data_IF_306839970507
#
_entry.id   IF_306839970507
#
_cell.length_a   1.000
_cell.length_b   1.000
_cell.length_c   1.000
_cell.angle_alpha   90.00
_cell.angle_beta   90.00
_cell.angle_gamma   90.00
#
_symmetry.space_group_name_H-M   'P 1'
#
loop_
_entity.id
_entity.type
_entity.pdbx_description
1 polymer ?
#
# COMPACT_ATOMS: atom_id res chain seq x y z
N UNK A 1 8.41 -2.13 -10.16
CA UNK A 1 8.58 -1.32 -8.46
C UNK A 1 8.08 -2.61 -7.49
N UNK A 2 6.82 -3.58 -7.39
CA UNK A 2 6.41 -4.02 -7.09
C UNK A 2 7.16 -4.93 -6.34
N UNK A 3 6.94 -5.89 -5.28
CA UNK A 3 7.54 -7.07 -4.60
C UNK A 3 6.75 -8.11 -5.82
N UNK A 4 7.54 -8.84 -5.73
CA UNK A 4 6.46 -10.49 -6.65
C UNK A 4 5.10 -10.41 -6.33
N UNK A 5 4.37 -10.78 -7.12
CA UNK A 5 3.05 -10.68 -6.82
C UNK A 5 2.34 -11.95 -8.18
N UNK A 6 1.25 -12.64 -7.88
CA UNK A 6 0.39 -13.04 -8.72
C UNK A 6 -1.00 -12.81 -8.17
N UNK A 7 -2.13 -13.21 -9.04
CA UNK A 7 -3.31 -12.98 -8.91
C UNK A 7 -3.99 -14.35 -9.54
N UNK A 8 -4.46 -15.14 -8.91
CA UNK A 8 -4.95 -16.85 -8.96
C UNK A 8 -6.06 -17.39 -8.11
N UNK A 9 -6.79 -18.14 -8.12
CA UNK A 9 -7.23 -18.57 -7.72
C UNK A 9 -7.14 -20.17 -7.12
N UNK A 10 -5.85 -20.46 -8.47
CA UNK A 10 -5.22 -21.70 -8.35
C UNK A 10 -4.13 -22.05 -7.35
N UNK A 11 -4.52 -23.08 -6.98
CA UNK A 11 -3.49 -23.66 -5.17
C UNK A 11 -2.18 -23.97 -5.46
N UNK A 12 -2.17 -24.64 -7.18
CA UNK A 12 -1.18 -25.33 -7.01
C UNK A 12 -0.16 -24.09 -7.85
N UNK A 13 -0.57 -23.33 -8.60
CA UNK A 13 0.43 -21.77 -8.32
C UNK A 13 0.72 -20.93 -6.93
N UNK A 14 -0.11 -21.02 -6.16
CA UNK A 14 -0.41 -20.69 -4.59
C UNK A 14 0.68 -21.56 -4.22
N UNK A 15 0.51 -22.92 -4.02
CA UNK A 15 1.94 -23.55 -3.48
C UNK A 15 3.34 -22.87 -3.89
N UNK A 16 3.41 -23.47 -5.04
CA UNK A 16 4.51 -22.93 -5.89
C UNK A 16 5.03 -21.54 -5.28
N UNK A 17 4.11 -20.36 -5.58
CA UNK A 17 4.09 -19.30 -5.07
C UNK A 17 5.38 -19.20 -3.53
N UNK A 18 4.62 -19.55 -2.74
CA UNK A 18 4.67 -19.95 -1.03
C UNK A 18 6.01 -20.95 -1.11
N UNK A 19 6.26 -22.02 -1.57
CA UNK A 19 7.56 -22.72 -1.56
C UNK A 19 9.12 -21.64 -2.36
N UNK A 20 8.37 -21.01 -3.02
CA UNK A 20 9.83 -19.98 -3.73
C UNK A 20 9.73 -18.36 -2.87
N UNK A 21 8.97 -18.03 -2.06
CA UNK A 21 9.22 -17.27 -1.28
C UNK A 21 8.97 -16.67 -0.02
N UNK A 22 8.73 -18.39 0.46
CA UNK A 22 8.66 -18.41 2.04
C UNK A 22 7.79 -18.12 2.76
N UNK A 23 7.23 -16.68 2.47
CA UNK A 23 6.25 -16.15 3.26
C UNK A 23 5.94 -15.12 2.30
N UNK A 24 4.62 -14.92 2.47
CA UNK A 24 3.70 -14.55 1.38
C UNK A 24 3.06 -13.90 1.99
N UNK A 25 1.84 -12.96 1.23
CA UNK A 25 0.73 -12.43 1.58
C UNK A 25 -0.53 -12.49 0.98
N UNK A 26 -1.28 -12.99 1.45
CA UNK A 26 -2.59 -12.99 1.03
C UNK A 26 -3.57 -11.65 1.01
N UNK A 27 -4.11 -11.06 0.10
CA UNK A 27 -5.02 -10.12 -0.25
C UNK A 27 -6.15 -10.05 -0.55
N UNK A 28 -7.50 -9.75 -0.51
CA UNK A 28 -8.59 -9.80 -1.32
C UNK A 28 -8.20 -8.28 -2.54
N UNK A 29 -8.45 -8.58 -3.52
CA UNK A 29 -8.60 -7.69 -5.02
C UNK A 29 -9.51 -6.60 -4.27
N UNK A 30 -10.50 -6.87 -3.92
CA UNK A 30 -11.85 -5.92 -3.63
C UNK A 30 -11.68 -5.88 -1.93
N UNK A 31 -11.28 -5.07 -1.72
CA UNK A 31 -10.85 -4.59 0.21
C UNK A 31 -10.53 -3.64 0.85
N UNK A 32 -10.34 -2.71 1.50
CA UNK A 32 -10.01 -1.48 2.01
C UNK A 32 -9.73 -1.46 3.41
N UNK A 33 -8.78 -0.67 4.10
CA UNK A 33 -8.34 -0.64 5.78
C UNK A 33 -7.74 -1.78 6.37
N UNK A 34 -7.22 -2.90 5.58
CA UNK A 34 -6.29 -3.66 5.77
C UNK A 34 -6.92 -4.60 6.22
N UNK A 35 -8.06 -5.18 5.80
CA UNK A 35 -9.01 -6.25 6.23
C UNK A 35 -8.74 -7.53 5.40
N UNK A 36 -9.08 -8.33 5.74
CA UNK A 36 -8.56 -9.82 5.41
C UNK A 36 -7.21 -9.78 4.78
N UNK A 37 -6.33 -9.31 5.35
CA UNK A 37 -5.20 -9.43 4.92
C UNK A 37 -4.07 -10.48 5.75
N UNK A 38 -3.77 -11.90 5.24
CA UNK A 38 -3.14 -12.84 6.02
C UNK A 38 -1.51 -13.44 5.75
N UNK A 39 -1.13 -13.35 6.28
CA UNK A 39 0.44 -13.89 6.51
C UNK A 39 0.28 -15.22 6.15
N UNK A 40 1.07 -15.70 5.19
CA UNK A 40 1.48 -17.01 5.10
C UNK A 40 2.96 -17.83 5.09
N UNK A 41 3.11 -18.43 6.48
CA UNK A 41 4.59 -18.91 6.40
C UNK A 41 4.72 -20.33 5.35
N UNK A 42 3.37 -20.97 5.71
CA UNK A 42 3.62 -22.38 4.88
C UNK A 42 1.67 -22.24 4.10
N UNK A 43 2.10 -23.52 3.15
CA UNK A 43 1.00 -23.94 2.61
C UNK A 43 -0.34 -24.23 3.52
N UNK A 44 -1.45 -23.89 3.46
CA UNK A 44 -2.80 -24.37 4.10
C UNK A 44 -3.73 -24.54 3.03
N UNK A 45 -3.71 -25.30 2.32
CA UNK A 45 -5.22 -25.37 1.57
C UNK A 45 -6.17 -25.51 2.21
N UNK A 46 -6.62 -25.27 3.11
CA UNK A 46 -8.42 -25.14 4.12
C UNK A 46 -8.68 -23.51 3.87
N UNK A 47 -7.25 -23.18 4.58
CA UNK A 47 -7.32 -21.32 4.70
C UNK A 47 -7.65 -20.56 3.48
N UNK A 48 -6.62 -21.09 2.32
CA UNK A 48 -6.78 -20.43 1.31
C UNK A 48 -8.15 -20.83 0.48
N UNK A 49 -8.36 -21.70 0.42
CA UNK A 49 -10.17 -22.22 -0.09
C UNK A 49 -11.06 -21.71 0.40
N UNK A 50 -10.70 -21.45 1.92
CA UNK A 50 -12.13 -20.37 2.48
C UNK A 50 -11.67 -19.18 2.07
N UNK A 51 -10.53 -19.06 1.49
CA UNK A 51 -10.20 -17.60 1.08
C UNK A 51 -10.55 -17.03 0.16
N UNK A 52 -10.59 -17.89 -1.20
CA UNK A 52 -10.81 -18.02 -2.17
C UNK A 52 -12.61 -17.76 -2.44
N UNK A 53 -13.03 -18.85 -2.00
CA UNK A 53 -14.71 -18.95 -1.72
C UNK A 53 -15.04 -17.70 -1.12
N UNK A 54 -14.54 -16.89 -0.44
CA UNK A 54 -14.97 -15.81 0.37
C UNK A 54 -14.46 -14.14 -0.39
N UNK A 55 -13.52 -14.45 -1.36
CA UNK A 55 -13.15 -13.18 -2.27
C UNK A 55 -12.91 -13.49 -3.65
N UNK A 56 -13.30 -14.76 -4.08
CA UNK A 56 -12.71 -15.45 -5.56
C UNK A 56 -11.68 -14.87 -5.57
N UNK A 57 -11.32 -14.18 -7.13
CA UNK A 57 -9.31 -14.08 -7.38
C UNK A 57 -9.00 -12.92 -6.30
N UNK A 58 -7.97 -14.03 -5.82
CA UNK A 58 -6.71 -13.14 -4.77
C UNK A 58 -5.47 -13.05 -5.47
N UNK A 59 -4.96 -11.67 -4.28
CA UNK A 59 -3.78 -11.48 -4.68
C UNK A 59 -3.06 -11.83 -4.08
N UNK A 60 -1.91 -12.79 -4.20
CA UNK A 60 -0.73 -13.36 -3.45
C UNK A 60 0.66 -12.67 -3.43
N UNK A 61 1.18 -11.80 -2.63
CA UNK A 61 2.47 -11.54 -2.95
C UNK A 61 3.49 -11.31 -1.43
N UNK A 62 4.91 -11.27 -1.98
CA UNK A 62 6.22 -11.47 -1.66
C UNK A 62 5.89 -10.93 -0.22
N UNK A 63 5.94 -11.31 0.98
CA UNK A 63 5.90 -10.51 2.35
C UNK A 63 7.38 -10.04 2.39
N UNK A 64 6.82 -8.64 2.75
CA UNK A 64 8.62 -7.58 2.97
C UNK A 64 8.50 -7.12 4.41
N UNK A 65 9.65 -8.32 5.20
CA UNK A 65 9.63 -8.01 6.27
C UNK A 65 10.03 -6.51 7.16
N UNK A 66 10.22 -5.92 6.27
CA UNK A 66 11.02 -4.43 7.11
C UNK A 66 9.58 -3.35 6.87
N UNK A 67 8.22 -3.71 6.93
CA UNK A 67 6.99 -3.43 7.36
C UNK A 67 7.01 -3.34 9.18
N UNK A 68 7.83 -4.15 9.50
CA UNK A 68 8.00 -3.89 10.94
C UNK A 68 8.48 -2.21 11.03
N UNK A 69 9.37 -1.49 10.56
CA UNK A 69 9.58 -0.27 10.11
C UNK A 69 8.62 0.89 10.21
N UNK A 70 7.35 0.55 9.05
CA UNK A 70 6.66 0.81 8.77
C UNK A 70 6.53 1.03 7.20
N UNK A 71 5.21 1.50 6.37
CA UNK A 71 5.34 1.95 5.02
C UNK A 71 5.29 3.37 5.51
N UNK A 72 5.24 3.83 4.07
CA UNK A 72 5.14 5.21 3.47
C UNK A 72 4.18 5.48 2.81
N UNK A 73 3.03 6.49 3.51
CA UNK A 73 1.95 6.78 2.53
C UNK A 73 2.56 7.97 1.81
N UNK A 74 2.68 8.27 0.24
CA UNK A 74 2.74 9.39 -0.05
C UNK A 74 1.94 9.73 -0.86
N UNK A 75 1.44 11.45 -0.82
CA UNK A 75 0.40 12.09 -1.35
C UNK A 75 0.77 12.46 -2.86
N UNK A 76 -0.33 12.23 -3.45
CA UNK A 76 0.01 13.04 -4.96
C UNK A 76 -1.12 13.83 -5.40
N UNK A 77 -0.88 15.01 -5.45
CA UNK A 77 -2.13 15.53 -6.04
C UNK A 77 -1.87 16.28 -7.15
N UNK A 78 -3.08 16.34 -8.59
CA UNK A 78 -2.73 16.99 -9.72
C UNK A 78 -1.45 16.34 -10.73
N UNK A 79 -1.06 15.19 -10.26
CA UNK A 79 0.65 14.58 -11.06
C UNK A 79 1.83 15.37 -10.14
N UNK A 80 1.43 15.95 -9.18
CA UNK A 80 2.36 16.82 -8.05
C UNK A 80 2.45 15.31 -6.73
N UNK A 81 3.85 15.20 -6.59
CA UNK A 81 4.12 14.54 -5.38
C UNK A 81 4.01 15.74 -4.63
N UNK A 82 3.65 15.60 -3.46
CA UNK A 82 3.32 16.89 -2.37
C UNK A 82 3.52 16.67 -0.64
N UNK A 83 3.64 15.32 -0.51
CA UNK A 83 4.54 15.14 0.94
C UNK A 83 4.41 13.12 1.17
N UNK A 84 4.34 12.84 2.22
CA UNK A 84 4.68 11.83 3.05
C UNK A 84 4.37 11.38 4.53
N UNK A 85 3.66 10.25 5.01
CA UNK A 85 3.97 10.08 6.05
C UNK A 85 4.79 8.45 5.81
N UNK A 86 4.93 8.23 7.32
CA UNK A 86 5.58 6.85 7.48
C UNK A 86 4.40 6.18 8.41
N UNK A 87 3.70 4.81 8.30
CA UNK A 87 2.86 4.12 9.11
C UNK A 87 3.21 3.41 9.87
N UNK A 88 3.61 3.19 11.53
CA UNK A 88 4.96 1.98 11.86
C UNK A 88 3.33 1.45 12.35
N UNK A 89 3.13 0.20 12.24
CA UNK A 89 2.66 -1.33 12.63
C UNK A 89 2.80 -1.06 14.48
N UNK A 90 1.89 -1.47 14.98
CA UNK A 90 1.91 -1.98 16.59
C UNK A 90 2.58 -3.13 16.35
N UNK A 91 3.89 -3.08 17.95
CA UNK A 91 4.70 -4.32 18.34
C UNK A 91 4.08 -5.76 18.24
N UNK A 92 4.70 -6.66 17.04
CA UNK A 92 3.30 -8.02 17.28
C UNK A 92 2.66 -7.93 15.44
N UNK A 93 2.35 -6.37 15.12
CA UNK A 93 1.49 -6.15 13.73
C UNK A 93 2.45 -6.30 12.88
N UNK A 94 1.77 -6.31 11.36
CA UNK A 94 2.63 -6.18 10.06
C UNK A 94 1.54 -5.31 9.23
N UNK A 95 0.40 -4.85 10.07
CA UNK A 95 -0.18 -4.10 9.33
C UNK A 95 -0.26 -2.63 9.82
N UNK A 96 -0.14 -1.67 8.96
CA UNK A 96 0.03 -0.15 8.86
C UNK A 96 -0.66 0.47 9.15
N UNK A 97 -2.25 0.30 8.85
CA UNK A 97 -3.32 0.89 8.75
C UNK A 97 -3.65 2.13 10.17
N UNK A 98 -3.81 3.10 9.73
CA UNK A 98 -3.79 3.85 10.86
C UNK A 98 -5.16 3.21 12.04
N UNK A 99 -6.40 2.96 11.08
CA UNK A 99 -7.19 2.60 11.87
C UNK A 99 -7.42 0.95 12.36
N UNK A 100 -5.84 0.16 12.35
CA UNK A 100 -5.54 -0.56 12.74
C UNK A 100 -4.53 -0.35 14.17
N UNK A 101 -4.22 1.02 14.28
CA UNK A 101 -3.66 1.18 15.21
C UNK A 101 -2.01 1.73 15.04
N UNK A 102 -1.58 1.71 13.90
CA UNK A 102 -0.51 2.37 13.48
C UNK A 102 -0.18 3.38 14.22
N UNK A 103 0.93 3.82 14.15
CA UNK A 103 1.61 5.01 14.10
C UNK A 103 1.99 6.13 13.74
N UNK A 104 1.35 7.21 13.34
CA UNK A 104 2.25 7.76 12.33
C UNK A 104 3.00 9.12 12.50
N UNK A 105 4.41 9.27 11.87
CA UNK A 105 5.27 9.45 11.81
C UNK A 105 5.64 10.58 10.62
N UNK A 106 6.78 11.63 10.62
CA UNK A 106 7.03 12.86 9.82
C UNK A 106 8.14 11.65 9.28
N UNK A 107 8.21 11.66 7.60
CA UNK A 107 9.12 11.58 7.29
C UNK A 107 9.37 11.71 6.08
N UNK A 108 11.01 11.25 5.04
CA UNK A 108 11.76 12.02 3.84
C UNK A 108 11.43 10.73 3.27
N UNK A 109 11.17 10.94 1.58
CA UNK A 109 11.29 9.72 1.20
C UNK A 109 12.86 9.97 0.22
N UNK A 110 12.87 8.27 0.57
CA UNK A 110 14.36 8.53 0.03
C UNK A 110 14.56 8.77 -1.72
N UNK A 111 15.26 8.63 -2.62
CA UNK A 111 15.51 9.47 -4.15
C UNK A 111 15.38 8.53 -4.62
N UNK A 112 15.19 7.09 -4.54
CA UNK A 112 13.93 5.83 -5.38
C UNK A 112 13.02 5.82 -5.37
N UNK A 113 12.35 6.17 -3.74
CA UNK A 113 10.79 6.39 -3.45
C UNK A 113 10.54 7.80 -4.34
N UNK A 114 10.95 8.92 -4.26
CA UNK A 114 10.85 10.35 -4.83
C UNK A 114 10.81 9.73 -6.20
N UNK A 115 11.85 9.10 -7.22
CA UNK A 115 12.02 8.41 -8.87
C UNK A 115 10.42 8.12 -9.34
N UNK A 116 10.41 6.85 -7.98
CA UNK A 116 8.88 6.32 -8.90
C UNK A 116 7.87 7.07 -8.14
N UNK A 117 7.64 7.76 -7.30
CA UNK A 117 6.38 8.43 -6.87
C UNK A 117 6.20 9.73 -7.76
N UNK A 118 7.64 10.24 -8.68
CA UNK A 118 6.79 11.17 -9.70
C UNK A 118 6.98 10.57 -10.73
N UNK A 119 6.88 9.19 -11.53
CA UNK A 119 6.87 8.33 -12.32
C UNK A 119 5.60 8.18 -12.43
N UNK A 120 5.05 7.61 -11.55
CA UNK A 120 3.54 7.47 -10.84
C UNK A 120 2.67 8.63 -11.05
N UNK A 121 3.48 9.47 -10.41
CA UNK A 121 2.42 10.92 -10.39
C UNK A 121 2.18 11.33 -12.10
N UNK A 122 3.74 11.22 -12.86
CA UNK A 122 2.68 11.54 -14.24
C UNK A 122 1.88 10.90 -14.78
N UNK A 123 1.98 9.24 -14.34
CA UNK A 123 0.97 9.11 -15.58
C UNK A 123 -0.62 8.68 -14.75
N UNK A 124 -0.25 8.71 -13.71
CA UNK A 124 -1.87 9.33 -13.29
C UNK A 124 -2.64 10.62 -13.66
N UNK A 125 -1.47 11.75 -14.04
CA UNK A 125 -2.01 12.81 -14.34
C UNK A 125 -2.42 12.65 -16.10
N UNK A 126 -1.86 11.53 -16.80
CA UNK A 126 -2.33 11.41 -18.30
C UNK A 126 -3.69 10.36 -17.88
N UNK A 127 -3.90 9.90 -17.19
CA UNK A 127 -4.55 8.97 -16.38
C UNK A 127 -6.07 9.99 -15.94
N UNK A 128 -6.27 11.12 -16.04
CA UNK A 128 -6.96 12.33 -15.19
C UNK A 128 -7.18 11.77 -13.66
N UNK A 129 -6.36 10.79 -13.59
CA UNK A 129 -6.45 10.77 -11.83
C UNK A 129 -5.91 11.95 -10.98
N UNK A 130 -6.69 12.66 -10.51
CA UNK A 130 -6.52 14.18 -9.67
C UNK A 130 -5.65 13.90 -8.21
N UNK A 131 -6.57 12.92 -7.29
CA UNK A 131 -5.76 12.55 -6.30
C UNK A 131 -5.64 11.23 -5.74
N UNK A 132 -3.90 10.50 -5.54
CA UNK A 132 -3.68 9.77 -5.38
C UNK A 132 -3.03 9.57 -3.67
N UNK A 133 -2.78 8.07 -3.34
CA UNK A 133 -2.00 7.67 -2.80
C UNK A 133 -1.65 6.94 -2.62
N UNK A 134 -0.21 6.81 -3.07
CA UNK A 134 1.05 5.20 -3.00
C UNK A 134 1.70 5.25 -1.52
N UNK A 135 1.73 3.80 -1.80
CA UNK A 135 2.34 3.38 -0.44
C UNK A 135 3.58 2.14 -0.83
N UNK A 136 4.86 2.65 0.18
CA UNK A 136 5.94 1.94 0.02
C UNK A 136 6.28 1.34 1.32
N UNK A 137 6.82 -0.26 0.89
CA UNK A 137 7.95 -0.54 2.49
C UNK A 137 8.69 -0.81 1.56
N UNK A 138 10.02 -0.54 2.51
CA UNK A 138 11.44 -0.42 1.78
C UNK A 138 12.09 -0.52 0.32
N UNK A 139 11.26 0.81 0.01
CA UNK A 139 11.54 1.20 -1.60
C UNK A 139 10.62 0.06 -2.33
N UNK A 140 9.80 -0.63 -2.72
CA UNK A 140 8.90 -1.10 -3.19
C UNK A 140 7.28 -0.76 -2.72
N UNK A 141 6.96 -0.44 -3.74
CA UNK A 141 5.03 -0.44 -3.82
C UNK A 141 4.23 -1.51 -3.48
N UNK A 142 3.61 -1.45 -2.05
CA UNK A 142 2.98 -2.51 -1.29
C UNK A 142 1.61 -2.85 -1.85
N UNK A 143 1.32 -3.07 -3.80
CA UNK A 143 0.61 -3.23 -4.12
C UNK A 143 -0.66 -2.44 -4.75
N UNK A 144 -0.41 -0.91 -3.48
CA UNK A 144 -1.63 -0.40 -3.83
C UNK A 144 -1.71 1.10 -4.64
N UNK A 145 -2.31 1.19 -5.08
CA UNK A 145 -2.29 3.10 -6.02
C UNK A 145 -3.78 2.98 -5.53
N UNK A 146 -3.76 3.70 -4.30
CA UNK A 146 -5.62 4.39 -4.01
C UNK A 146 -5.60 5.66 -4.49
N UNK A 147 -6.64 5.42 -5.96
CA UNK A 147 -7.35 6.88 -6.49
C UNK A 147 -8.78 7.11 -5.98
N UNK A 148 -9.16 6.23 -4.78
CA UNK A 148 -10.41 6.53 -4.80
C UNK A 148 -11.11 7.57 -3.48
N UNK A 149 -9.92 7.23 -2.46
CA UNK A 149 -10.08 7.98 -1.30
C UNK A 149 -9.15 7.58 -0.22
N UNK A 150 -7.82 7.92 -0.75
CA UNK A 150 -6.64 8.26 -0.01
C UNK A 150 -6.72 9.18 0.99
N UNK A 151 -6.15 8.26 2.72
CA UNK A 151 -6.67 9.23 3.66
C UNK A 151 -5.48 9.46 4.31
N UNK A 152 -5.62 10.53 5.53
CA UNK A 152 -4.48 10.97 6.29
C UNK A 152 -3.92 12.30 5.79
N UNK A 153 -4.63 13.42 4.66
CA UNK A 153 -4.05 14.55 4.41
C UNK A 153 -3.99 15.41 6.24
N UNK A 154 -5.29 15.07 7.05
CA UNK A 154 -4.75 15.79 8.20
C UNK A 154 -3.90 15.29 9.27
N UNK A 155 -3.39 14.25 9.25
CA UNK A 155 -2.67 13.51 10.07
C UNK A 155 -1.06 14.00 9.26
N UNK A 156 -1.01 14.31 7.82
CA UNK A 156 -0.07 14.97 7.45
C UNK A 156 0.33 16.56 8.17
N UNK A 157 -0.69 17.31 7.80
CA UNK A 157 -0.78 18.38 8.23
C UNK A 157 -0.47 18.22 10.00
N UNK A 158 -0.76 17.79 10.72
CA UNK A 158 -0.83 17.53 12.52
C UNK A 158 0.76 17.37 12.71
N UNK A 159 1.53 16.28 11.29
CA UNK A 159 2.73 16.46 11.42
C UNK A 159 4.12 17.14 10.73
N UNK A 160 3.18 17.91 9.84
CA UNK A 160 4.21 18.40 8.94
C UNK A 160 4.32 20.38 8.53
N UNK A 161 3.00 20.64 9.56
CA UNK A 161 2.51 22.17 9.62
C UNK A 161 1.41 22.30 8.02
N UNK A 162 1.87 21.08 7.25
CA UNK A 162 1.54 21.72 5.72
C UNK A 162 -0.08 21.49 5.43
N UNK A 163 -0.79 21.91 5.15
CA UNK A 163 -1.84 21.94 4.78
C UNK A 163 -1.78 20.95 2.81
N UNK A 164 -2.11 20.68 3.00
CA UNK A 164 -2.35 19.66 1.46
C UNK A 164 -3.88 20.00 1.36
N UNK A 165 -5.11 20.10 1.98
CA UNK A 165 -6.30 20.10 1.28
C UNK A 165 -6.29 21.58 0.35
N UNK A 166 -5.89 22.54 1.05
CA UNK A 166 -5.29 23.56 0.76
C UNK A 166 -4.58 23.53 -0.90
N UNK A 167 -3.93 23.03 -1.22
CA UNK A 167 -2.83 22.31 -2.40
C UNK A 167 -4.37 22.08 -3.30
N UNK A 168 -5.03 20.67 -2.51
CA UNK A 168 -5.91 19.87 -3.85
C UNK A 168 -6.87 20.75 -3.99
N UNK A 169 -7.18 22.26 -3.24
CA UNK A 169 -8.54 23.06 -3.12
C UNK A 169 -7.79 23.57 -4.80
N UNK A 170 -6.39 24.79 -4.48
CA UNK A 170 -5.78 25.04 -5.17
C UNK A 170 -5.68 24.62 -6.87
N UNK A 171 -5.19 23.68 -7.02
CA UNK A 171 -4.90 22.96 -8.14
C UNK A 171 -6.01 22.54 -8.85
N UNK A 172 -7.07 22.24 -8.00
CA UNK A 172 -8.07 21.82 -8.70
C UNK A 172 -8.78 22.75 -9.35
N UNK A 173 -8.61 24.46 -8.95
CA UNK A 173 -9.12 25.39 -9.37
C UNK A 173 -8.41 25.99 -10.59
N UNK A 174 -7.41 25.78 -11.18
CA UNK A 174 -6.03 25.72 -11.85
C UNK A 174 -6.86 24.97 -13.14
#
# INVERSE_FOLDING_TARGET
FMPSTIFTQDLSKIKSFIKKHKKIILKPIHSYSGNDIHLLKSFNSKLINKFINKHDHIMCQKFLPKIINGDKRVFIINGIVCGAISRVPKKGSFLSNMSKGAKPTNIKLTNKENKISKLIAKDLKKENIFFAGIDFIDQKLNGDINVTSPTGLKTYFDLSGTNLAKTFWKELKA
#
